data_IF_595871353433
#
_entry.id   IF_595871353433
#
_cell.length_a   1.000
_cell.length_b   1.000
_cell.length_c   1.000
_cell.angle_alpha   90.00
_cell.angle_beta   90.00
_cell.angle_gamma   90.00
#
_symmetry.space_group_name_H-M   'P 1'
#
loop_
_entity.id
_entity.type
_entity.pdbx_description
1 polymer ?
#
# COMPACT_ATOMS: atom_id res chain seq x y z
N UNK A 1 -19.77 -1.70 -6.97
CA UNK A 1 -20.34 -1.24 -5.27
C UNK A 1 -18.73 -2.68 -4.98
N UNK A 2 -17.89 -2.02 -3.87
CA UNK A 2 -16.61 -2.50 -3.24
C UNK A 2 -16.97 -3.34 -1.72
N UNK A 3 -17.36 -4.67 -1.67
CA UNK A 3 -17.53 -5.25 -0.99
C UNK A 3 -16.46 -5.92 -0.59
N UNK A 4 -15.30 -5.05 0.75
CA UNK A 4 -14.19 -5.49 1.62
C UNK A 4 -14.80 -7.37 1.83
N UNK A 5 -13.59 -7.97 1.46
CA UNK A 5 -13.80 -9.30 2.02
C UNK A 5 -14.34 -8.82 3.33
N UNK A 6 -15.29 -9.34 3.77
CA UNK A 6 -15.27 -9.59 5.66
C UNK A 6 -14.96 -10.76 6.00
N UNK A 7 -14.19 -10.95 6.81
CA UNK A 7 -13.10 -12.03 7.48
C UNK A 7 -13.61 -11.97 8.88
N UNK A 8 -14.20 -12.92 9.60
CA UNK A 8 -14.81 -13.15 11.15
C UNK A 8 -13.40 -14.07 10.88
N UNK A 9 -13.15 -14.08 12.86
CA UNK A 9 -12.57 -15.01 12.64
C UNK A 9 -12.86 -15.20 14.47
N UNK A 10 -13.32 -16.54 14.88
CA UNK A 10 -13.98 -16.92 16.09
C UNK A 10 -13.41 -18.02 16.26
N UNK A 11 -12.65 -18.01 17.59
CA UNK A 11 -12.28 -19.05 18.35
C UNK A 11 -13.47 -19.91 19.57
N UNK A 12 -13.46 -21.53 19.12
CA UNK A 12 -14.68 -21.84 19.42
C UNK A 12 -13.98 -22.45 20.70
N UNK A 13 -14.40 -22.14 21.62
CA UNK A 13 -13.97 -22.37 23.36
C UNK A 13 -14.20 -23.77 23.77
N UNK A 14 -14.70 -24.32 23.10
CA UNK A 14 -15.49 -26.12 23.03
C UNK A 14 -14.35 -27.09 22.33
N UNK A 15 -14.31 -26.91 20.93
CA UNK A 15 -12.84 -27.78 20.32
C UNK A 15 -11.71 -26.82 20.26
N UNK A 16 -11.77 -25.70 20.64
CA UNK A 16 -10.31 -25.25 20.76
C UNK A 16 -9.34 -25.02 19.23
N UNK A 17 -10.66 -25.14 18.06
CA UNK A 17 -10.28 -24.58 16.62
C UNK A 17 -10.61 -22.93 16.49
N UNK A 18 -9.83 -22.75 15.54
CA UNK A 18 -9.98 -21.45 14.84
C UNK A 18 -11.00 -21.38 13.77
N UNK A 19 -11.92 -20.75 13.84
CA UNK A 19 -12.68 -20.53 12.48
C UNK A 19 -12.57 -19.48 11.64
N UNK A 20 -12.03 -19.48 10.31
CA UNK A 20 -11.92 -18.46 9.80
C UNK A 20 -13.30 -18.49 8.51
N UNK A 21 -14.52 -17.65 8.83
CA UNK A 21 -15.26 -16.92 7.63
C UNK A 21 -14.81 -16.18 6.61
N UNK A 22 -14.60 -16.47 4.98
CA UNK A 22 -14.67 -15.66 4.14
C UNK A 22 -15.99 -14.99 3.09
N UNK A 23 -16.37 -13.74 3.30
CA UNK A 23 -17.74 -13.68 2.84
C UNK A 23 -17.33 -13.54 1.42
N UNK A 24 -17.65 -13.71 0.37
CA UNK A 24 -17.70 -13.29 -1.02
C UNK A 24 -19.19 -12.68 -1.42
N UNK A 25 -19.23 -11.38 -2.23
CA UNK A 25 -20.71 -10.95 -2.65
C UNK A 25 -21.95 -11.01 -1.97
N UNK A 26 -21.68 -10.86 -0.10
CA UNK A 26 -22.48 -10.90 0.41
C UNK A 26 -23.23 -12.44 1.11
N UNK A 27 -22.86 -13.20 0.62
CA UNK A 27 -23.29 -14.62 0.83
C UNK A 27 -21.48 -15.74 1.43
N UNK A 28 -22.16 -16.72 2.32
CA UNK A 28 -20.90 -17.67 2.42
C UNK A 28 -20.82 -18.49 1.52
N UNK A 29 -19.23 -17.81 0.73
CA UNK A 29 -19.20 -18.30 -0.92
C UNK A 29 -18.19 -19.55 -0.02
N UNK A 30 -17.09 -19.51 0.56
CA UNK A 30 -16.64 -20.34 0.98
C UNK A 30 -16.16 -20.34 2.52
N UNK A 31 -16.54 -21.87 2.86
CA UNK A 31 -15.60 -21.45 4.60
C UNK A 31 -14.40 -22.38 4.90
N UNK A 32 -13.30 -22.01 5.37
CA UNK A 32 -11.93 -22.39 5.41
C UNK A 32 -11.97 -22.66 6.65
N UNK A 33 -12.08 -23.64 7.38
CA UNK A 33 -11.59 -24.29 8.93
C UNK A 33 -10.16 -25.08 9.05
N UNK A 34 -9.57 -24.31 10.03
CA UNK A 34 -8.14 -24.44 10.45
C UNK A 34 -7.99 -25.03 11.83
N UNK A 35 -7.85 -26.49 12.05
CA UNK A 35 -7.92 -26.80 13.66
C UNK A 35 -6.18 -26.09 14.08
N UNK A 36 -5.96 -25.87 15.22
CA UNK A 36 -3.99 -25.74 15.48
C UNK A 36 -3.91 -26.87 15.58
N UNK A 37 -4.32 -28.05 15.51
CA UNK A 37 -2.97 -28.98 15.12
C UNK A 37 -2.85 -29.02 13.71
N UNK A 38 -3.85 -28.61 12.44
CA UNK A 38 -3.26 -28.33 11.14
C UNK A 38 -1.99 -27.15 11.08
N UNK A 39 -2.61 -25.87 11.58
CA UNK A 39 -1.78 -25.19 11.93
C UNK A 39 -0.40 -25.57 12.24
N UNK A 40 -0.26 -26.29 13.22
CA UNK A 40 1.16 -26.99 13.75
C UNK A 40 1.66 -27.44 12.75
N UNK A 41 1.15 -28.52 12.18
CA UNK A 41 1.52 -29.02 11.16
C UNK A 41 2.43 -28.55 9.94
N UNK A 42 1.93 -27.46 9.53
CA UNK A 42 2.60 -26.53 8.63
C UNK A 42 3.45 -25.36 9.49
N UNK A 43 3.86 -25.61 10.68
CA UNK A 43 5.21 -24.81 11.29
C UNK A 43 4.64 -23.26 11.80
N UNK A 44 2.84 -23.37 12.15
CA UNK A 44 2.65 -21.91 12.97
C UNK A 44 2.05 -22.47 13.76
N UNK A 45 1.20 -21.55 14.66
CA UNK A 45 0.24 -21.36 15.79
C UNK A 45 -1.02 -20.65 14.95
N UNK A 46 -1.90 -20.62 15.54
CA UNK A 46 -3.60 -19.47 15.10
C UNK A 46 -3.11 -18.39 15.64
N UNK A 47 -2.80 -18.08 16.50
CA UNK A 47 -2.20 -17.01 16.78
C UNK A 47 -1.48 -16.34 15.70
N UNK A 48 -0.32 -16.61 15.63
CA UNK A 48 0.88 -16.25 14.33
C UNK A 48 0.14 -16.28 13.20
N UNK A 49 -0.87 -17.05 13.00
CA UNK A 49 -1.53 -17.01 11.51
C UNK A 49 -2.65 -16.21 10.91
N UNK A 50 -3.36 -16.02 12.20
CA UNK A 50 -4.04 -14.54 12.25
C UNK A 50 -3.64 -13.55 12.41
N UNK A 51 -2.12 -13.17 12.74
CA UNK A 51 -1.48 -11.61 12.93
C UNK A 51 -1.47 -12.12 11.60
N UNK A 52 -0.53 -12.72 11.10
CA UNK A 52 -0.62 -12.47 9.64
C UNK A 52 -1.68 -12.33 8.40
N UNK A 53 -2.78 -12.63 8.27
CA UNK A 53 -4.00 -12.50 8.19
C UNK A 53 -4.25 -10.81 7.97
N UNK A 54 -4.52 -10.81 9.16
CA UNK A 54 -4.78 -8.97 9.54
C UNK A 54 -4.17 -8.36 9.24
N UNK A 55 -2.40 -8.77 9.33
CA UNK A 55 -1.13 -7.45 7.79
C UNK A 55 -1.57 -7.66 6.85
N UNK A 56 -2.25 -8.55 6.19
CA UNK A 56 -2.51 -8.92 4.91
C UNK A 56 -4.08 -8.30 4.08
N UNK A 57 -4.94 -8.08 5.07
CA UNK A 57 -6.29 -7.75 4.74
C UNK A 57 -5.84 -6.16 5.15
N UNK A 58 -5.45 -5.57 6.05
CA UNK A 58 -4.97 -4.24 6.31
C UNK A 58 -4.69 -3.23 5.17
N UNK A 59 -4.03 -4.07 4.44
CA UNK A 59 -2.73 -4.18 2.95
C UNK A 59 -4.15 -4.20 1.82
N UNK A 60 -4.96 -5.18 1.98
CA UNK A 60 -6.05 -5.19 0.97
C UNK A 60 -7.33 -4.09 1.06
N UNK A 61 -7.58 -3.82 1.93
CA UNK A 61 -8.52 -2.56 2.39
C UNK A 61 -8.23 -1.04 2.17
N UNK A 62 -6.85 -0.56 1.85
CA UNK A 62 -6.37 0.46 1.92
C UNK A 62 -5.32 0.32 0.18
N UNK A 63 -6.16 0.35 -0.78
CA UNK A 63 -5.57 1.41 -1.71
C UNK A 63 -5.07 2.47 -1.25
N UNK A 64 -3.80 3.26 -0.76
CA UNK A 64 -3.70 3.93 0.21
C UNK A 64 -3.70 5.19 -1.04
N UNK A 65 -5.20 5.42 -0.51
CA UNK A 65 -5.53 7.29 -0.99
C UNK A 65 -4.32 8.18 -1.71
N UNK A 66 -4.43 8.23 -2.97
CA UNK A 66 -3.66 9.64 -3.28
C UNK A 66 -4.05 10.19 -2.95
N UNK A 67 -4.42 10.84 -2.09
CA UNK A 67 -4.29 12.34 -1.62
C UNK A 67 -5.98 12.87 -1.73
N UNK A 68 -6.42 13.92 -0.71
CA UNK A 68 -7.98 14.69 -1.20
C UNK A 68 -7.40 15.81 -2.18
N UNK A 69 -6.61 16.11 -2.34
CA UNK A 69 -5.93 17.61 -2.78
C UNK A 69 -5.20 17.08 -3.77
N UNK A 70 -4.51 17.83 -4.79
CA UNK A 70 -3.89 17.99 -5.83
C UNK A 70 -3.17 19.00 -6.01
N UNK A 71 -1.88 19.24 -6.78
CA UNK A 71 -1.52 20.68 -7.35
C UNK A 71 -0.34 19.99 -8.75
N UNK A 72 0.11 20.82 -9.49
CA UNK A 72 0.54 20.75 -11.14
C UNK A 72 2.17 20.99 -9.96
N UNK A 73 2.89 20.32 -10.50
CA UNK A 73 4.47 20.10 -10.04
C UNK A 73 5.14 20.70 -11.35
N UNK A 74 5.61 21.45 -11.92
CA UNK A 74 6.23 22.17 -13.03
C UNK A 74 8.05 22.06 -12.50
N UNK A 75 8.55 22.29 -11.37
CA UNK A 75 9.79 22.22 -11.44
C UNK A 75 10.01 21.50 -9.80
N UNK A 76 10.46 22.14 -9.05
CA UNK A 76 10.91 22.16 -7.76
C UNK A 76 10.30 22.88 -6.76
N UNK A 77 9.89 21.87 -6.52
CA UNK A 77 9.11 21.85 -4.69
C UNK A 77 9.38 21.24 -3.40
N UNK A 78 9.66 22.07 -2.80
CA UNK A 78 10.39 21.98 -0.83
C UNK A 78 9.50 21.69 -0.29
N UNK A 79 9.57 21.09 1.19
CA UNK A 79 8.60 21.36 2.51
C UNK A 79 7.17 21.01 1.63
N UNK A 80 6.86 20.56 0.94
CA UNK A 80 5.32 19.88 0.63
C UNK A 80 5.86 18.79 1.54
N UNK A 81 4.51 17.86 1.89
CA UNK A 81 4.23 16.49 1.70
C UNK A 81 3.19 15.59 1.09
N UNK A 82 3.74 15.57 -0.37
CA UNK A 82 2.76 14.53 -1.01
C UNK A 82 2.26 13.08 -0.87
N UNK A 83 1.81 12.39 -0.69
CA UNK A 83 1.01 11.54 -0.76
C UNK A 83 1.62 10.20 -1.52
N UNK A 84 1.46 10.94 -2.92
CA UNK A 84 2.14 10.44 -4.23
C UNK A 84 2.00 11.25 -5.26
N UNK A 85 2.99 11.33 -6.40
CA UNK A 85 2.94 12.04 -7.23
C UNK A 85 2.44 10.84 -8.85
N UNK A 86 2.11 11.58 -9.56
CA UNK A 86 1.47 11.02 -10.97
C UNK A 86 2.25 11.57 -11.96
N UNK A 87 3.12 11.24 -12.90
CA UNK A 87 3.59 11.33 -13.82
C UNK A 87 2.49 12.18 -14.97
N UNK A 88 1.97 13.21 -15.18
CA UNK A 88 1.36 13.76 -16.41
C UNK A 88 1.91 14.03 -17.70
N UNK A 89 3.16 14.54 -17.85
CA UNK A 89 3.90 14.55 -18.55
C UNK A 89 5.02 13.62 -18.89
N UNK A 90 6.01 12.64 -19.50
CA UNK A 90 7.12 12.38 -19.49
C UNK A 90 8.55 13.30 -18.71
N UNK A 91 8.93 12.94 -17.87
CA UNK A 91 9.73 13.55 -16.87
C UNK A 91 10.77 12.88 -16.33
N UNK A 92 12.12 13.53 -16.34
CA UNK A 92 12.89 13.20 -15.68
C UNK A 92 13.04 13.65 -13.90
N UNK A 93 13.74 13.52 -12.78
CA UNK A 93 13.84 13.75 -11.81
C UNK A 93 15.21 14.13 -11.35
N UNK A 94 15.59 15.50 -11.19
CA UNK A 94 17.05 15.64 -10.48
C UNK A 94 16.85 15.68 -8.99
N UNK A 95 15.62 15.70 -8.29
CA UNK A 95 15.82 15.29 -6.69
C UNK A 95 14.16 14.56 -6.26
N UNK A 96 14.52 13.90 -5.90
CA UNK A 96 13.06 12.69 -5.59
C UNK A 96 13.66 12.67 -3.69
N UNK A 97 12.83 13.14 -2.81
CA UNK A 97 13.21 12.16 -1.73
C UNK A 97 12.00 12.40 -1.03
N UNK A 98 11.71 11.36 0.16
CA UNK A 98 11.07 10.89 1.14
C UNK A 98 10.99 11.75 2.64
N UNK A 99 9.75 11.51 3.50
CA UNK A 99 9.88 12.43 4.43
C UNK A 99 10.89 12.30 5.45
N UNK A 100 11.83 11.06 5.66
CA UNK A 100 13.01 10.91 5.99
C UNK A 100 14.71 11.56 5.40
N UNK A 101 14.74 12.27 4.06
CA UNK A 101 15.37 12.73 3.31
C UNK A 101 16.16 11.99 2.76
N UNK A 102 15.50 10.98 2.17
CA UNK A 102 16.00 9.29 1.76
C UNK A 102 16.02 9.98 0.19
N UNK A 103 16.95 9.75 -0.65
CA UNK A 103 17.17 9.79 -1.86
C UNK A 103 16.52 8.56 -2.67
N UNK A 104 15.04 9.20 -2.83
CA UNK A 104 13.93 8.03 -3.78
C UNK A 104 14.78 7.30 -5.69
N UNK A 105 15.25 8.53 -5.96
CA UNK A 105 16.13 8.03 -7.52
C UNK A 105 17.06 7.25 -7.40
N UNK A 106 17.83 6.97 -6.50
CA UNK A 106 18.68 5.84 -6.04
C UNK A 106 18.08 4.51 -5.37
N UNK A 107 16.75 5.08 -4.74
CA UNK A 107 16.23 3.73 -4.06
C UNK A 107 15.20 2.66 -5.06
N UNK A 108 14.71 3.76 -6.05
CA UNK A 108 13.27 3.25 -7.18
C UNK A 108 14.36 2.71 -8.31
N UNK A 109 15.77 2.70 -8.54
CA UNK A 109 16.72 2.86 -9.80
C UNK A 109 15.72 3.85 -10.88
N UNK A 110 15.79 5.51 -10.24
CA UNK A 110 15.06 6.32 -11.06
C UNK A 110 16.48 7.25 -12.01
N UNK A 111 17.20 7.37 -11.24
CA UNK A 111 18.78 7.98 -11.92
C UNK A 111 19.13 7.79 -12.91
N UNK A 112 18.54 9.22 -13.63
CA UNK A 112 18.80 9.23 -15.29
C UNK A 112 17.86 8.94 -16.35
N UNK A 113 16.31 8.19 -15.83
CA UNK A 113 15.41 7.48 -16.62
C UNK A 113 14.64 8.65 -17.01
N UNK A 114 14.03 8.61 -17.60
CA UNK A 114 12.57 9.33 -17.91
C UNK A 114 11.42 8.60 -17.74
N UNK A 115 10.20 8.59 -16.70
CA UNK A 115 9.77 8.25 -16.27
C UNK A 115 7.96 8.55 -17.30
N UNK A 116 7.43 7.73 -17.63
CA UNK A 116 6.74 7.88 -18.90
C UNK A 116 5.45 8.67 -17.84
N UNK A 117 4.72 9.22 -18.63
CA UNK A 117 3.32 9.68 -18.38
C UNK A 117 2.54 8.52 -17.89
N UNK A 118 1.21 8.95 -16.54
CA UNK A 118 0.76 7.45 -16.23
C UNK A 118 1.14 7.22 -15.22
N UNK A 119 2.65 6.80 -14.95
CA UNK A 119 3.49 6.09 -13.97
C UNK A 119 2.80 7.40 -12.24
N UNK A 120 2.97 6.14 -11.50
CA UNK A 120 2.59 6.82 -9.79
C UNK A 120 3.56 6.28 -9.34
N UNK A 121 4.21 7.58 -8.76
CA UNK A 121 5.43 6.93 -8.16
C UNK A 121 4.93 7.41 -6.55
N UNK A 122 5.04 6.75 -5.51
CA UNK A 122 5.02 6.66 -4.15
C UNK A 122 6.00 6.78 -2.98
N UNK A 123 6.20 6.71 -2.37
CA UNK A 123 7.65 6.26 -1.15
C UNK A 123 7.51 5.44 -0.58
N UNK A 124 8.52 4.69 0.05
CA UNK A 124 8.57 3.63 0.93
C UNK A 124 7.60 3.48 2.15
N UNK A 125 7.18 2.27 2.78
CA UNK A 125 5.86 2.32 3.70
C UNK A 125 6.11 3.10 4.43
N UNK A 126 5.01 3.64 5.04
CA UNK A 126 4.68 4.63 6.07
C UNK A 126 5.18 6.23 5.32
N UNK A 127 5.67 6.29 4.74
CA UNK A 127 6.35 7.59 3.95
C UNK A 127 5.65 8.45 3.35
N UNK A 128 6.13 9.24 3.21
CA UNK A 128 5.68 10.94 1.97
C UNK A 128 6.60 10.87 1.35
N UNK A 129 6.67 11.34 -0.02
CA UNK A 129 7.02 12.53 -0.58
C UNK A 129 7.12 13.74 -0.10
N UNK A 130 8.38 14.01 0.58
CA UNK A 130 9.00 15.69 0.67
C UNK A 130 9.31 16.74 -0.54
N UNK A 131 10.18 16.38 -1.23
CA UNK A 131 11.02 17.13 -2.19
C UNK A 131 10.85 16.38 -3.49
N UNK A 132 10.44 17.52 -4.14
CA UNK A 132 9.99 16.85 -5.78
C UNK A 132 10.90 17.74 -6.77
N UNK A 133 11.62 17.14 -7.68
CA UNK A 133 12.18 18.13 -8.66
C UNK A 133 12.32 17.80 -10.25
N UNK A 134 11.35 18.06 -10.82
CA UNK A 134 11.16 17.76 -12.12
C UNK A 134 12.07 18.58 -12.90
N UNK A 135 12.71 17.59 -14.02
CA UNK A 135 13.74 18.22 -15.12
C UNK A 135 12.78 17.63 -16.27
N UNK A 136 11.82 18.84 -17.43
CA UNK A 136 11.31 18.76 -18.18
C UNK A 136 10.10 17.73 -17.81
N UNK A 137 8.93 17.78 -18.86
CA UNK A 137 7.46 17.49 -18.33
C UNK A 137 6.80 18.09 -17.15
N UNK A 138 6.02 17.80 -16.27
CA UNK A 138 4.97 18.02 -15.27
C UNK A 138 4.62 16.72 -14.02
N UNK A 139 4.36 16.35 -13.32
CA UNK A 139 3.52 15.62 -12.55
C UNK A 139 2.60 16.21 -11.87
N UNK A 140 1.41 15.37 -11.58
CA UNK A 140 0.52 15.72 -9.92
C UNK A 140 1.11 15.06 -8.95
N UNK A 141 1.11 16.55 -7.96
CA UNK A 141 1.42 15.78 -6.48
C UNK A 141 -0.08 15.92 -5.72
N UNK A 142 -0.33 14.83 -5.39
CA UNK A 142 -1.39 14.35 -4.39
C UNK A 142 -1.14 14.53 -2.73
N UNK A 143 -1.84 15.23 -2.16
CA UNK A 143 -1.45 15.64 -0.45
C UNK A 143 -2.94 15.62 -0.10
N UNK A 144 -3.11 15.98 1.42
CA UNK A 144 -4.30 15.60 2.27
C UNK A 144 -4.48 17.80 2.93
#
# INVERSE_FOLDING_TARGET
>A
MNYADIITVELDPTSGETLVRIYAEGEVSATLTASNTDLVALGTTATAFITNLNLKLAYSASAASLGSKMELVTGSVTGKTYTAIMVNASTSFTTLTDSNGVNMLTTMNLTGITVNAGMIIRANEGKTIATVNVSGGNVFGYFN
#
